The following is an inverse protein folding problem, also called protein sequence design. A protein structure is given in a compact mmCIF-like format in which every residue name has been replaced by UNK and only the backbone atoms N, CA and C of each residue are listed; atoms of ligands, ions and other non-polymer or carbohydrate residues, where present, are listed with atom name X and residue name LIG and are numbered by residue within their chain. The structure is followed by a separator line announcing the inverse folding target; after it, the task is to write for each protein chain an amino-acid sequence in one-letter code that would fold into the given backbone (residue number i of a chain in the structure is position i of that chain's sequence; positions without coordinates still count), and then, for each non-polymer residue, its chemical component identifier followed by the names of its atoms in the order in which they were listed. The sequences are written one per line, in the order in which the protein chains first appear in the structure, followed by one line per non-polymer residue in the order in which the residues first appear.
data_IF_815261736481
#
_entry.id   IF_815261736481
#
_cell.length_a   1.000
_cell.length_b   1.000
_cell.length_c   1.000
_cell.angle_alpha   90.00
_cell.angle_beta   90.00
_cell.angle_gamma   90.00
#
_symmetry.space_group_name_H-M   'P 1'
#
loop_
_entity.id
_entity.type
_entity.pdbx_description
1 polymer ?
#
# COMPACT_ATOMS: atom_id res chain seq x y z
N UNK A 1 9.02 -14.35 -17.70
CA UNK A 1 8.61 -13.30 -17.30
C UNK A 1 7.67 -13.58 -16.15
N UNK A 2 7.69 -13.07 -15.46
CA UNK A 2 5.99 -13.26 -14.29
C UNK A 2 5.86 -11.78 -14.22
N UNK A 3 4.41 -11.62 -14.47
CA UNK A 3 3.57 -10.04 -14.44
C UNK A 3 3.32 -9.70 -13.59
N UNK A 4 3.36 -8.99 -13.14
CA UNK A 4 2.83 -8.54 -11.81
C UNK A 4 1.03 -8.07 -12.13
N UNK A 5 0.56 -9.13 -11.10
CA UNK A 5 -0.78 -9.30 -10.89
C UNK A 5 -1.57 -7.97 -10.46
N UNK A 6 -2.50 -7.58 -11.74
CA UNK A 6 -3.41 -6.98 -11.44
C UNK A 6 -4.17 -6.73 -10.06
N UNK A 7 -4.55 -8.00 -9.21
CA UNK A 7 -5.22 -7.72 -8.70
C UNK A 7 -4.54 -6.94 -7.13
N UNK A 8 -2.85 -7.45 -7.49
CA UNK A 8 -2.39 -6.40 -6.59
C UNK A 8 -2.23 -4.99 -6.31
N UNK A 9 -2.08 -4.43 -7.81
CA UNK A 9 -2.60 -3.15 -8.32
C UNK A 9 -4.15 -2.41 -7.09
N UNK A 10 -4.88 -3.23 -7.40
CA UNK A 10 -5.75 -2.77 -6.98
C UNK A 10 -6.05 -2.42 -5.46
N UNK A 11 -5.43 -3.87 -4.94
CA UNK A 11 -5.01 -4.05 -3.70
C UNK A 11 -4.11 -3.09 -2.75
N UNK A 12 -2.97 -2.61 -3.29
CA UNK A 12 -2.06 -1.22 -3.32
C UNK A 12 -2.66 0.05 -3.39
N UNK A 13 -3.91 0.57 -4.16
CA UNK A 13 -3.91 1.70 -4.89
C UNK A 13 -5.13 1.97 -3.39
N UNK A 14 -6.44 1.36 -3.35
CA UNK A 14 -7.13 0.89 -1.99
C UNK A 14 -6.71 0.94 -0.70
N UNK A 15 -5.36 0.35 -0.68
CA UNK A 15 -4.60 0.30 0.73
C UNK A 15 -4.02 2.13 1.06
N UNK A 16 -3.53 2.77 -0.07
CA UNK A 16 -3.17 3.82 -0.56
C UNK A 16 -4.16 4.74 0.00
N UNK A 17 -5.31 4.60 -0.24
CA UNK A 17 -6.20 5.92 -0.54
C UNK A 17 -7.21 5.97 0.91
N UNK A 18 -7.16 4.66 1.55
CA UNK A 18 -7.53 4.30 2.69
C UNK A 18 -6.90 4.97 3.55
N UNK A 19 -5.45 5.28 3.79
CA UNK A 19 -4.76 5.61 4.79
C UNK A 19 -4.06 7.76 4.23
N UNK A 20 -4.37 7.64 3.36
CA UNK A 20 -3.81 9.07 2.77
C UNK A 20 -4.87 9.87 1.92
N UNK A 21 -6.10 9.54 2.31
CA UNK A 21 -7.23 9.87 1.50
C UNK A 21 -6.76 10.87 -0.71
N UNK A 22 -5.85 10.13 -0.79
CA UNK A 22 -5.66 10.02 -2.14
C UNK A 22 -6.89 9.96 -3.00
N UNK A 23 -7.07 10.48 -4.23
CA UNK A 23 -7.99 9.79 -5.30
C UNK A 23 -7.22 8.87 -5.84
N UNK A 24 -8.21 7.88 -6.47
CA UNK A 24 -8.24 6.28 -6.98
C UNK A 24 -7.06 6.89 -8.22
N UNK A 25 -7.69 7.88 -9.07
CA UNK A 25 -6.48 8.59 -10.15
C UNK A 25 -4.84 9.05 -9.62
N UNK A 26 -4.77 9.78 -9.00
CA UNK A 26 -3.78 9.88 -7.93
C UNK A 26 -2.53 9.00 -7.70
N UNK A 27 -3.68 7.80 -7.66
CA UNK A 27 -2.80 6.51 -6.86
C UNK A 27 -2.06 5.56 -7.86
N UNK A 28 -3.54 5.53 -8.90
CA UNK A 28 -2.87 4.80 -9.68
C UNK A 28 -1.22 5.52 -11.14
N UNK A 29 -1.46 6.76 -11.04
CA UNK A 29 -0.55 7.50 -11.88
C UNK A 29 0.82 7.36 -10.94
N UNK A 30 0.82 6.96 -9.80
CA UNK A 30 2.22 6.57 -9.44
C UNK A 30 2.78 4.99 -9.78
N UNK A 31 3.90 5.52 -10.28
CA UNK A 31 4.86 4.43 -10.64
C UNK A 31 4.75 3.01 -9.67
N UNK A 32 4.94 1.84 -10.13
CA UNK A 32 4.90 0.72 -9.71
C UNK A 32 5.72 0.87 -8.24
N UNK A 33 6.88 1.23 -8.60
CA UNK A 33 7.78 1.48 -7.11
C UNK A 33 7.61 2.20 -6.10
N UNK A 34 7.00 3.60 -6.60
CA UNK A 34 6.60 4.36 -5.39
C UNK A 34 5.19 3.93 -4.84
N UNK A 35 4.42 3.38 -5.55
CA UNK A 35 3.45 3.06 -5.06
C UNK A 35 3.49 1.79 -3.97
N UNK A 36 4.65 0.82 -4.31
CA UNK A 36 5.45 0.01 -3.26
C UNK A 36 5.95 0.47 -2.31
N UNK A 37 6.60 1.45 -2.18
CA UNK A 37 7.27 2.86 -1.63
C UNK A 37 6.23 2.68 -0.35
N UNK A 38 5.34 3.52 -0.60
CA UNK A 38 4.17 4.04 0.03
C UNK A 38 3.58 3.10 0.97
N UNK A 39 3.16 1.93 0.37
CA UNK A 39 2.64 0.67 0.88
C UNK A 39 3.17 0.33 1.98
N UNK A 40 4.81 0.37 2.08
CA UNK A 40 5.75 0.33 3.09
C UNK A 40 5.76 1.42 4.38
N UNK A 41 5.92 2.65 3.59
CA UNK A 41 6.14 3.54 4.47
C UNK A 41 4.41 3.91 5.54
N UNK A 42 3.53 3.10 5.13
CA UNK A 42 2.10 3.39 5.95
C UNK A 42 1.80 2.29 6.79
N UNK A 43 2.43 1.31 6.29
CA UNK A 43 2.71 0.12 7.23
C UNK A 43 3.88 0.24 8.31
N UNK A 44 4.78 0.96 8.39
CA UNK A 44 6.08 1.44 9.24
C UNK A 44 4.99 2.28 10.28
N UNK A 45 4.38 3.08 9.81
CA UNK A 45 3.72 4.44 10.29
C UNK A 45 2.87 3.33 11.62
N UNK A 46 1.32 2.51 11.10
CA UNK A 46 0.78 2.02 11.62
C UNK A 46 1.68 1.11 12.52
N UNK A 47 2.72 0.47 12.45
CA UNK A 47 3.03 -0.37 13.72
C UNK A 47 3.86 0.55 14.63
N UNK A 48 4.24 1.70 14.18
CA UNK A 48 4.62 2.72 15.32
C UNK A 48 3.42 3.29 16.06
N UNK A 49 2.19 3.67 15.69
CA UNK A 49 1.08 4.20 16.37
C UNK A 49 -0.01 3.26 17.15
N UNK A 50 -0.18 1.83 15.98
CA UNK A 50 -1.51 1.04 16.61
C UNK A 50 -1.10 0.20 17.44
N UNK A 51 0.16 -0.02 17.62
CA UNK A 51 0.88 -1.61 18.85
C UNK A 51 0.08 -2.98 18.15
N UNK A 52 -0.06 -2.78 16.75
CA UNK A 52 -0.66 -3.95 16.12
C UNK A 52 0.54 -4.51 15.78
N UNK A 53 -0.16 -6.21 15.84
CA UNK A 53 1.24 -6.77 15.67
C UNK A 53 1.48 -7.08 14.39
N UNK A 54 2.58 -6.97 13.73
CA UNK A 54 2.99 -7.61 12.14
C UNK A 54 2.21 -8.46 11.45
N UNK A 55 1.41 -9.12 12.25
CA UNK A 55 0.77 -10.35 11.15
C UNK A 55 -0.66 -9.61 11.20
N UNK A 56 -1.06 -8.65 11.74
CA UNK A 56 -2.20 -7.98 11.14
C UNK A 56 -2.20 -7.03 9.51
N UNK A 57 -1.11 -7.17 9.63
CA UNK A 57 -0.76 -5.72 8.43
C UNK A 57 -1.22 -6.52 6.99
N UNK A 58 -1.89 -5.82 6.42
CA UNK A 58 -2.60 -6.18 5.27
C UNK A 58 -1.31 -6.36 4.05
N UNK A 59 -0.67 -5.77 4.62
CA UNK A 59 1.07 -5.71 2.98
C UNK A 59 2.03 -6.34 3.85
N UNK A 60 2.75 -7.76 4.15
CA UNK A 60 3.14 -8.17 4.91
C UNK A 60 4.54 -8.10 3.95
N UNK A 61 4.95 -6.93 3.97
CA UNK A 61 6.05 -6.44 3.28
C UNK A 61 7.12 -5.85 4.09
#
# INVERSE_FOLDING_TARGET
MNVYPADKIYEEAAFISYYVHWSREEVLELPHRERLRWCREISEINRKVSHEQPEDDIFRI
#
